data_IF_246448135969
#
_entry.id   IF_246448135969
#
_cell.length_a   1.000
_cell.length_b   1.000
_cell.length_c   1.000
_cell.angle_alpha   90.00
_cell.angle_beta   90.00
_cell.angle_gamma   90.00
#
_symmetry.space_group_name_H-M   'P 1'
#
loop_
_entity.id
_entity.type
_entity.pdbx_description
1 polymer ?
#
# COMPACT_ATOMS: atom_id res chain seq x y z
N UNK A 1 17.02 12.64 -14.53
CA UNK A 1 14.73 12.19 -14.09
C UNK A 1 14.97 12.10 -12.73
N UNK A 2 14.10 13.11 -12.33
CA UNK A 2 14.74 13.17 -10.23
C UNK A 2 13.61 12.26 -9.79
N UNK A 3 14.15 11.19 -9.34
CA UNK A 3 13.70 9.92 -8.76
C UNK A 3 12.02 10.58 -7.91
N UNK A 4 11.14 10.34 -8.04
CA UNK A 4 10.32 10.77 -6.73
C UNK A 4 10.28 9.67 -5.99
N UNK A 5 10.44 10.17 -5.11
CA UNK A 5 10.34 9.24 -3.43
C UNK A 5 8.87 8.46 -3.25
N UNK A 6 9.07 7.60 -3.42
CA UNK A 6 7.54 6.29 -2.77
C UNK A 6 8.24 5.64 -2.21
N UNK A 7 7.46 6.15 -0.78
CA UNK A 7 7.05 5.58 0.56
C UNK A 7 5.87 4.68 0.89
N UNK A 8 6.11 3.56 1.60
CA UNK A 8 4.71 3.23 2.19
C UNK A 8 4.80 2.96 3.79
N UNK A 9 3.53 2.79 4.45
CA UNK A 9 3.57 2.94 5.91
C UNK A 9 2.19 2.41 5.53
N UNK A 10 2.21 1.37 7.46
CA UNK A 10 1.42 1.23 7.61
C UNK A 10 0.18 2.07 9.14
N UNK A 11 -0.70 1.95 8.70
CA UNK A 11 -1.42 2.62 9.80
C UNK A 11 -1.79 2.11 11.23
N UNK A 12 -1.40 2.79 12.62
CA UNK A 12 -1.26 2.46 13.67
C UNK A 12 -2.50 1.18 13.61
N UNK A 13 -3.82 1.58 13.27
CA UNK A 13 -4.30 0.55 13.46
C UNK A 13 -4.10 -0.98 12.65
N UNK A 14 -3.00 -1.06 11.88
CA UNK A 14 -2.88 -2.52 11.15
C UNK A 14 -3.80 -2.27 10.10
N UNK A 15 -4.64 -1.76 9.89
CA UNK A 15 -5.73 -2.09 8.81
C UNK A 15 -5.70 -1.28 7.18
N UNK A 16 -4.98 -0.67 7.18
CA UNK A 16 -4.28 0.06 6.02
C UNK A 16 -2.81 -0.02 5.69
N UNK A 17 -2.53 -0.67 4.25
CA UNK A 17 -1.23 0.42 3.77
C UNK A 17 -1.39 1.40 3.09
N UNK A 18 -0.44 2.49 2.91
CA UNK A 18 -0.59 3.55 2.61
C UNK A 18 0.68 3.67 1.56
N UNK A 19 0.26 4.43 0.02
CA UNK A 19 1.63 4.74 -0.49
C UNK A 19 1.38 6.22 -0.48
N UNK A 20 2.81 6.63 -0.34
CA UNK A 20 3.31 8.05 -0.72
C UNK A 20 3.95 8.53 -1.26
N UNK A 21 4.09 9.89 -2.17
CA UNK A 21 4.85 10.10 -3.32
C UNK A 21 5.28 11.67 -2.32
N UNK A 22 6.20 11.58 -2.08
CA UNK A 22 7.20 13.21 -1.83
C UNK A 22 6.29 13.18 -0.99
N UNK A 23 5.65 12.81 0.14
CA UNK A 23 4.34 13.09 1.05
C UNK A 23 2.96 13.18 0.77
N UNK A 24 2.90 12.86 -0.15
CA UNK A 24 1.30 12.90 -0.34
C UNK A 24 0.79 11.59 -0.72
N UNK A 25 -0.71 11.20 0.01
CA UNK A 25 -0.78 10.11 -0.21
C UNK A 25 -1.48 9.61 -1.85
N UNK A 26 -1.01 8.95 -2.31
CA UNK A 26 -1.42 8.31 -3.89
C UNK A 26 -2.85 6.79 -3.89
N UNK A 27 -2.20 6.77 -2.75
CA UNK A 27 -2.98 5.20 -2.84
C UNK A 27 -2.98 4.38 -1.46
N UNK A 28 -3.78 3.40 -1.38
CA UNK A 28 -4.11 2.48 -0.41
C UNK A 28 -4.60 1.49 -0.11
N UNK A 29 -3.85 0.22 0.69
CA UNK A 29 -4.68 -1.09 0.12
C UNK A 29 -5.64 -1.67 2.14
N UNK A 30 -6.69 -1.60 1.71
CA UNK A 30 -7.00 -2.06 3.50
C UNK A 30 -7.07 -3.79 3.88
N UNK A 31 -6.88 -4.03 4.40
CA UNK A 31 -7.02 -5.20 5.24
C UNK A 31 -7.30 -5.93 6.26
N UNK A 32 -7.73 -6.90 6.35
CA UNK A 32 -8.37 -7.38 8.10
C UNK A 32 -7.29 -8.75 8.00
N UNK A 33 -6.99 -8.64 9.44
CA UNK A 33 -6.51 -10.25 10.15
C UNK A 33 -7.96 -10.88 10.12
N UNK A 34 -7.43 -12.28 9.32
CA UNK A 34 -8.32 -13.22 9.62
C UNK A 34 -8.42 -14.57 10.80
N UNK A 35 -6.94 -14.50 11.17
CA UNK A 35 -6.39 -15.23 11.76
C UNK A 35 -4.91 -14.48 12.25
N UNK A 36 -4.09 -15.42 12.96
CA UNK A 36 -2.91 -15.02 13.46
C UNK A 36 -2.08 -15.45 12.41
N UNK A 37 -2.19 -15.79 11.17
CA UNK A 37 -1.20 -16.08 10.05
C UNK A 37 -1.92 -15.95 8.51
N UNK A 38 -3.16 -15.11 8.72
CA UNK A 38 -3.69 -14.81 7.38
C UNK A 38 -4.60 -13.33 7.69
N UNK A 39 -4.46 -12.89 6.43
CA UNK A 39 -4.69 -11.05 6.16
C UNK A 39 -5.70 -11.61 4.83
N UNK A 40 -6.96 -10.75 4.92
CA UNK A 40 -7.69 -10.34 4.11
C UNK A 40 -7.02 -9.34 3.01
N UNK A 41 -6.67 -9.31 1.94
CA UNK A 41 -6.34 -7.79 1.25
C UNK A 41 -8.06 -7.89 0.65
N UNK A 42 -8.80 -6.49 1.20
CA UNK A 42 -10.14 -6.19 0.63
C UNK A 42 -10.44 -5.27 -0.75
N UNK A 43 -9.18 -3.85 -0.44
CA UNK A 43 -9.94 -2.88 -1.42
C UNK A 43 -8.51 -2.32 -1.94
N UNK A 44 -8.33 -2.16 -2.50
CA UNK A 44 -7.14 -1.76 -3.47
C UNK A 44 -7.15 -0.10 -4.14
N UNK A 45 -6.19 0.89 -3.56
CA UNK A 45 -7.40 2.01 -4.65
C UNK A 45 -5.76 2.86 -5.01
N UNK A 46 -5.57 3.42 -6.12
CA UNK A 46 -4.45 4.40 -6.49
C UNK A 46 -5.48 5.58 -7.01
N UNK A 47 -5.10 7.09 -6.24
CA UNK A 47 -5.92 7.91 -6.87
C UNK A 47 -5.35 7.73 -8.43
N UNK A 48 -6.74 8.42 -8.76
CA UNK A 48 -7.12 9.06 -10.23
C UNK A 48 -5.45 9.32 -10.96
N UNK A 49 -5.33 10.45 -10.12
CA UNK A 49 -3.92 11.15 -10.93
C UNK A 49 -2.72 10.47 -11.13
N UNK A 50 -2.68 9.40 -10.59
CA UNK A 50 -1.48 8.49 -10.11
C UNK A 50 -1.60 7.11 -10.90
N UNK A 51 -2.76 6.88 -11.95
CA UNK A 51 -3.64 5.52 -12.17
C UNK A 51 -2.08 5.14 -13.32
N UNK A 52 -1.90 4.37 -14.00
CA UNK A 52 -1.16 3.74 -14.85
C UNK A 52 0.00 3.68 -14.75
N UNK A 53 0.63 4.31 -13.57
CA UNK A 53 2.13 4.41 -13.59
C UNK A 53 2.73 3.53 -12.32
N UNK A 54 1.88 2.14 -12.07
CA UNK A 54 2.45 0.88 -11.61
C UNK A 54 2.44 1.35 -10.03
N UNK A 55 2.15 1.92 -9.16
CA UNK A 55 1.96 2.15 -8.12
C UNK A 55 0.97 1.47 -7.15
N UNK A 56 0.14 0.55 -7.58
CA UNK A 56 -0.82 -0.13 -7.32
C UNK A 56 0.20 -1.39 -7.14
N UNK A 57 0.77 -1.75 -7.91
CA UNK A 57 1.61 -3.27 -8.17
C UNK A 57 2.67 -3.18 -6.67
N UNK A 58 3.58 -1.68 -6.90
CA UNK A 58 4.17 -1.50 -5.91
C UNK A 58 4.04 -1.26 -4.33
N UNK A 59 2.44 -1.15 -4.25
CA UNK A 59 1.97 -0.92 -3.17
C UNK A 59 1.39 -2.76 -2.56
N UNK A 60 0.81 -3.13 -3.33
CA UNK A 60 0.51 -4.96 -3.36
C UNK A 60 2.07 -5.20 -3.05
N UNK A 61 3.25 -5.18 -3.41
CA UNK A 61 4.31 -6.11 -3.39
C UNK A 61 4.71 -5.75 -2.12
N UNK A 62 4.27 -4.13 -1.62
CA UNK A 62 4.92 -4.11 0.00
C UNK A 62 4.04 -4.55 0.92
N UNK A 63 2.54 -4.73 0.69
CA UNK A 63 1.68 -5.58 1.36
C UNK A 63 2.67 -6.95 1.61
N UNK A 64 2.29 -7.55 0.47
CA UNK A 64 3.06 -8.94 0.69
C UNK A 64 4.03 -9.68 1.16
N UNK A 65 5.68 -8.67 1.04
CA UNK A 65 6.68 -8.78 2.03
C UNK A 65 6.40 -8.06 2.99
N UNK A 66 6.05 -7.43 3.86
CA UNK A 66 5.32 -7.19 5.18
C UNK A 66 4.76 -8.29 5.80
N UNK A 67 3.50 -8.94 4.95
CA UNK A 67 2.93 -10.54 5.63
C UNK A 67 3.76 -11.40 5.52
N UNK A 68 5.36 -11.27 4.87
CA UNK A 68 5.85 -12.81 5.47
C UNK A 68 6.85 -12.41 6.37
N UNK A 69 6.87 -11.50 6.89
CA UNK A 69 8.02 -11.40 8.32
C UNK A 69 7.14 -11.92 9.26
#
# INVERSE_FOLDING_TARGET
MSAQMLEFQRDEGGHRYLALLEGEQIGFVEVDAISTDRMLIKHTEVLPDFEGRGFGGALIVHVLEDARR
#
